data_IF_955129523937
#
_entry.id   IF_955129523937
#
_cell.length_a   1.000
_cell.length_b   1.000
_cell.length_c   1.000
_cell.angle_alpha   90.00
_cell.angle_beta   90.00
_cell.angle_gamma   90.00
#
_symmetry.space_group_name_H-M   'P 1'
#
loop_
_entity.id
_entity.type
_entity.pdbx_description
1 polymer ?
#
# COMPACT_ATOMS: atom_id res chain seq x y z
N UNK A 1 32.07 11.26 -6.02
CA UNK A 1 32.79 12.54 -6.46
C UNK A 1 32.49 13.32 -5.67
N UNK A 2 33.93 14.14 -4.57
CA UNK A 2 33.32 14.98 -4.14
C UNK A 2 33.84 15.89 -4.85
N UNK A 3 32.99 16.88 -5.39
CA UNK A 3 33.01 18.19 -6.13
C UNK A 3 33.23 19.44 -4.70
N UNK A 4 34.36 19.41 -4.40
CA UNK A 4 34.80 20.03 -3.32
C UNK A 4 35.07 21.63 -3.49
N UNK A 5 34.81 22.31 -2.59
CA UNK A 5 35.66 23.02 -1.90
C UNK A 5 35.71 24.33 -2.49
N UNK A 6 35.75 24.78 -3.66
CA UNK A 6 37.03 25.49 -4.41
C UNK A 6 35.65 26.58 -5.26
N UNK A 7 34.35 26.11 -5.54
CA UNK A 7 33.51 27.16 -6.59
C UNK A 7 32.52 28.02 -5.21
N UNK A 8 32.47 27.30 -3.98
CA UNK A 8 31.69 27.70 -2.97
C UNK A 8 32.34 28.95 -2.24
N UNK A 9 33.42 29.18 -2.73
CA UNK A 9 34.56 30.12 -1.89
C UNK A 9 34.08 31.86 -2.60
N UNK A 10 33.92 31.81 -4.43
CA UNK A 10 33.33 32.86 -4.70
C UNK A 10 32.35 33.96 -4.86
N UNK A 11 31.35 32.88 -4.04
CA UNK A 11 29.58 33.19 -3.84
C UNK A 11 29.51 33.88 -2.64
N UNK A 12 30.85 34.16 -1.55
CA UNK A 12 30.07 34.79 -0.48
C UNK A 12 30.35 36.18 -0.72
N UNK A 13 31.25 36.58 -1.47
CA UNK A 13 31.54 37.81 -2.25
C UNK A 13 30.88 38.84 -3.13
N UNK A 14 29.42 37.78 -3.46
CA UNK A 14 28.30 38.89 -4.25
C UNK A 14 27.33 39.27 -3.62
N UNK A 15 27.33 39.22 -2.52
CA UNK A 15 26.40 40.07 -1.66
C UNK A 15 24.96 38.70 -1.99
N UNK A 16 25.12 37.53 -2.00
CA UNK A 16 23.53 37.30 -2.52
C UNK A 16 23.30 36.36 -1.39
N UNK A 17 22.19 36.46 -1.18
CA UNK A 17 21.37 36.50 0.12
C UNK A 17 21.06 34.82 0.74
N UNK A 18 21.24 34.16 -0.77
CA UNK A 18 20.96 32.69 -0.01
C UNK A 18 21.89 31.81 -0.98
N UNK A 19 21.98 30.74 0.57
CA UNK A 19 23.25 29.77 0.46
C UNK A 19 23.30 28.85 -0.90
N UNK A 20 24.58 28.22 -1.38
CA UNK A 20 25.04 27.59 -2.06
C UNK A 20 24.68 25.99 -1.78
N UNK A 21 23.93 25.61 -0.33
CA UNK A 21 24.35 24.47 -0.21
C UNK A 21 22.89 23.87 -0.07
N UNK A 22 22.44 22.75 -0.91
CA UNK A 22 21.32 22.39 -1.27
C UNK A 22 20.65 20.96 -0.08
N UNK A 23 19.55 21.32 0.67
CA UNK A 23 19.06 20.36 1.43
C UNK A 23 18.23 19.60 1.03
N UNK A 24 17.92 18.61 1.94
CA UNK A 24 17.00 17.48 1.89
C UNK A 24 15.83 18.48 2.20
N UNK A 25 15.16 19.33 2.51
CA UNK A 25 14.16 20.53 2.63
C UNK A 25 13.94 21.15 1.50
N UNK A 26 14.93 21.52 1.07
CA UNK A 26 14.81 22.02 -0.62
C UNK A 26 14.29 21.66 -1.42
N UNK A 27 15.13 20.05 -1.33
CA UNK A 27 14.27 19.34 -2.58
C UNK A 27 12.88 18.97 -1.99
N UNK A 28 12.24 18.70 -1.16
CA UNK A 28 11.27 18.49 -0.89
C UNK A 28 10.55 19.36 -1.13
N UNK A 29 10.59 20.65 -0.77
CA UNK A 29 9.67 22.13 -1.21
C UNK A 29 9.58 22.10 -2.31
N UNK A 30 10.98 21.95 -3.42
CA UNK A 30 11.06 22.38 -4.51
C UNK A 30 9.61 21.23 -5.36
N UNK A 31 9.93 19.65 -5.40
CA UNK A 31 9.36 19.16 -5.28
C UNK A 31 7.60 19.58 -5.26
N UNK A 32 7.14 19.83 -4.42
CA UNK A 32 6.18 19.81 -3.43
C UNK A 32 5.04 21.13 -4.60
N UNK A 33 6.33 21.99 -4.39
CA UNK A 33 5.74 23.55 -5.23
C UNK A 33 5.65 23.21 -6.52
N UNK A 34 6.25 22.11 -7.37
CA UNK A 34 6.91 22.12 -8.88
C UNK A 34 5.92 21.24 -8.83
N UNK A 35 5.07 20.01 -8.67
CA UNK A 35 3.86 19.47 -8.57
C UNK A 35 2.63 20.11 -8.56
N UNK A 36 2.64 20.76 -7.47
CA UNK A 36 1.49 21.70 -7.60
C UNK A 36 1.04 23.03 -8.24
N UNK A 37 2.19 23.56 -8.78
CA UNK A 37 1.72 24.50 -9.91
C UNK A 37 1.55 24.07 -11.11
N UNK A 38 2.14 22.67 -11.69
CA UNK A 38 1.82 21.88 -12.91
C UNK A 38 0.51 21.51 -12.96
N UNK A 39 -0.27 20.97 -11.49
CA UNK A 39 -1.09 20.61 -11.55
C UNK A 39 -2.00 21.90 -11.64
N UNK A 40 -2.24 22.89 -11.05
CA UNK A 40 -3.10 23.58 -11.06
C UNK A 40 -2.78 24.84 -12.39
N UNK A 41 -1.79 24.26 -13.09
CA UNK A 41 -1.72 25.06 -14.51
C UNK A 41 -2.36 23.90 -15.65
N UNK A 42 -2.35 22.83 -15.67
CA UNK A 42 -3.43 21.82 -16.28
C UNK A 42 -4.94 22.78 -16.26
N UNK A 43 -5.60 22.73 -14.92
CA UNK A 43 -6.58 23.31 -14.73
C UNK A 43 -6.54 24.52 -15.14
N UNK A 44 -5.88 25.28 -15.41
CA UNK A 44 -5.59 27.29 -15.97
C UNK A 44 -6.11 27.89 -14.57
N UNK A 45 -5.36 27.50 -13.56
CA UNK A 45 -5.65 27.95 -12.09
C UNK A 45 -4.45 28.72 -11.51
N UNK A 46 -4.19 29.19 -10.34
CA UNK A 46 -3.07 29.65 -9.88
C UNK A 46 -3.02 28.88 -8.72
N UNK A 47 -1.97 28.64 -8.08
CA UNK A 47 -1.52 27.64 -6.89
C UNK A 47 -1.94 29.10 -5.73
N UNK A 48 -2.96 28.91 -4.99
CA UNK A 48 -2.84 29.75 -4.09
C UNK A 48 -2.40 29.34 -2.42
N UNK A 49 -1.60 29.87 -1.64
CA UNK A 49 -1.15 29.03 -0.11
C UNK A 49 -0.78 30.81 0.71
N UNK A 50 -0.85 30.07 1.72
CA UNK A 50 -0.98 30.85 2.87
C UNK A 50 0.68 31.58 2.65
N UNK A 51 0.49 33.20 2.81
CA UNK A 51 2.05 33.62 3.16
C UNK A 51 2.69 33.59 4.29
N UNK A 52 1.73 32.97 5.55
CA UNK A 52 2.02 33.02 6.76
C UNK A 52 1.89 31.46 7.51
N UNK A 53 2.92 31.23 8.41
CA UNK A 53 2.97 30.08 8.79
C UNK A 53 3.88 29.19 8.76
N UNK A 54 3.92 27.88 9.20
CA UNK A 54 5.03 27.05 9.21
C UNK A 54 5.45 26.42 7.44
N UNK A 55 6.18 26.42 6.98
CA UNK A 55 6.94 25.94 6.18
C UNK A 55 6.07 24.52 5.81
N UNK A 56 6.39 23.81 6.46
CA UNK A 56 5.89 22.27 6.71
C UNK A 56 4.44 22.08 6.68
N UNK A 57 3.42 22.91 7.36
CA UNK A 57 1.87 23.38 6.97
C UNK A 57 1.71 24.13 6.01
N UNK A 58 2.56 24.98 4.97
CA UNK A 58 2.08 25.76 4.17
C UNK A 58 1.62 25.29 3.12
N UNK A 59 1.51 23.63 2.36
CA UNK A 59 1.15 23.44 1.49
C UNK A 59 0.34 22.34 1.89
N UNK A 60 -0.28 21.70 2.88
CA UNK A 60 -0.88 21.07 3.46
C UNK A 60 -2.19 20.67 2.25
N UNK A 61 -3.12 21.99 2.95
CA UNK A 61 -4.31 22.40 2.29
C UNK A 61 -4.48 22.25 0.67
N UNK A 62 -3.19 22.41 0.48
CA UNK A 62 -3.04 22.28 -1.51
C UNK A 62 -3.27 20.60 -1.93
N UNK A 63 -2.26 20.40 -1.05
CA UNK A 63 -2.30 18.37 -1.48
C UNK A 63 -3.48 17.94 -1.26
N UNK A 64 -4.17 17.99 0.18
CA UNK A 64 -5.61 17.28 -0.02
C UNK A 64 -6.31 17.68 -0.83
N UNK A 65 -6.13 19.11 -1.28
CA UNK A 65 -7.33 19.35 -2.43
C UNK A 65 -7.20 18.52 -3.84
N UNK A 66 -5.37 18.39 -4.59
CA UNK A 66 -5.23 17.53 -5.26
C UNK A 66 -5.45 16.03 -5.00
N UNK A 67 -5.11 15.79 -3.96
CA UNK A 67 -5.14 14.13 -3.71
C UNK A 67 -6.93 14.07 -3.51
N UNK A 68 -7.98 14.97 -3.26
CA UNK A 68 -9.34 14.31 -3.57
C UNK A 68 -9.67 14.75 -5.02
N UNK A 69 -8.76 15.71 -5.64
CA UNK A 69 -9.08 15.87 -7.17
C UNK A 69 -8.88 14.50 -8.05
N UNK A 70 -7.67 13.55 -7.51
CA UNK A 70 -7.21 12.69 -8.13
C UNK A 70 -8.70 11.43 -7.68
N UNK A 71 -8.84 11.19 -6.83
CA UNK A 71 -9.69 10.49 -6.17
C UNK A 71 -11.26 10.52 -6.94
N UNK A 72 -11.55 11.90 -6.87
CA UNK A 72 -12.77 12.29 -7.70
C UNK A 72 -13.05 11.81 -9.23
N UNK A 73 -11.68 12.57 -9.66
CA UNK A 73 -11.96 12.59 -11.31
C UNK A 73 -10.31 11.66 -12.04
N UNK A 74 -9.46 11.05 -11.31
CA UNK A 74 -8.86 10.19 -11.01
C UNK A 74 -7.27 10.37 -11.93
N UNK A 75 -6.52 9.90 -12.81
CA UNK A 75 -5.62 10.56 -13.05
C UNK A 75 -5.51 10.93 -14.41
N UNK A 76 -5.20 12.14 -14.59
CA UNK A 76 -5.26 12.89 -16.53
C UNK A 76 -4.76 11.75 -16.93
N UNK A 77 -5.42 11.69 -18.13
CA UNK A 77 -4.93 10.86 -19.38
C UNK A 77 -4.19 9.18 -19.32
N UNK A 78 -5.41 8.54 -18.23
CA UNK A 78 -5.04 7.38 -17.68
C UNK A 78 -6.73 6.60 -17.22
N UNK A 79 -7.59 7.45 -17.29
CA UNK A 79 -9.06 6.95 -16.91
C UNK A 79 -9.61 6.09 -18.15
N UNK A 80 -9.29 6.62 -19.64
CA UNK A 80 -9.64 6.40 -20.39
C UNK A 80 -8.61 5.38 -21.31
N UNK A 81 -7.60 5.31 -21.23
CA UNK A 81 -6.08 4.69 -21.58
C UNK A 81 -6.69 3.25 -21.76
N UNK A 82 -6.33 3.03 -23.09
CA UNK A 82 -6.24 1.65 -24.25
C UNK A 82 -5.02 1.44 -24.28
N UNK A 83 -4.80 0.19 -24.71
CA UNK A 83 -3.98 0.25 -26.09
C UNK A 83 -3.50 -1.65 -26.36
N UNK A 84 -2.95 -1.86 -27.34
CA UNK A 84 -2.82 -3.62 -27.62
C UNK A 84 -2.67 -4.19 -26.93
N UNK A 85 -2.32 -3.75 -25.74
CA UNK A 85 -1.45 -4.91 -24.52
C UNK A 85 -2.64 -5.01 -23.30
N UNK A 86 -3.28 -4.07 -23.28
CA UNK A 86 -4.37 -3.80 -22.29
C UNK A 86 -6.16 -4.54 -23.01
N UNK A 87 -6.03 -3.94 -24.00
CA UNK A 87 -7.19 -3.66 -24.73
C UNK A 87 -7.33 -4.57 -25.81
N UNK A 88 -8.14 -5.74 -25.70
CA UNK A 88 -8.61 -6.84 -26.70
C UNK A 88 -9.97 -6.45 -27.27
N UNK A 89 -10.16 -6.74 -28.74
CA UNK A 89 -10.82 -7.18 -29.68
C UNK A 89 -11.31 -8.50 -30.15
N UNK A 90 -11.79 -9.05 -29.74
CA UNK A 90 -11.97 -10.76 -30.04
C UNK A 90 -13.29 -11.43 -31.19
N UNK A 91 -14.02 -11.84 -31.65
CA UNK A 91 -14.62 -12.93 -31.91
C UNK A 91 -14.71 -14.29 -31.31
N UNK A 92 -16.22 -14.32 -31.24
CA UNK A 92 -16.81 -15.44 -30.15
C UNK A 92 -17.19 -16.56 -31.03
N UNK A 93 -17.41 -17.71 -30.75
CA UNK A 93 -17.48 -19.07 -31.38
C UNK A 93 -18.80 -18.93 -31.89
N UNK A 94 -19.15 -18.09 -31.50
CA UNK A 94 -20.68 -17.36 -32.02
C UNK A 94 -20.68 -16.80 -33.28
N UNK A 95 -19.47 -16.08 -33.02
CA UNK A 95 -19.37 -15.03 -34.19
C UNK A 95 -19.59 -13.28 -33.90
N UNK A 96 -19.76 -13.35 -32.73
CA UNK A 96 -20.34 -12.03 -32.33
C UNK A 96 -18.66 -11.73 -31.93
N UNK A 97 -18.60 -10.30 -32.51
CA UNK A 97 -16.89 -9.21 -32.26
C UNK A 97 -17.73 -8.80 -30.12
N UNK A 98 -16.67 -9.05 -29.50
CA UNK A 98 -16.80 -8.53 -28.10
C UNK A 98 -14.97 -8.26 -28.17
N UNK A 99 -15.03 -7.00 -27.15
CA UNK A 99 -14.20 -6.29 -26.62
C UNK A 99 -13.84 -7.28 -24.86
N UNK A 100 -12.15 -6.81 -24.73
CA UNK A 100 -11.53 -7.25 -22.87
C UNK A 100 -10.99 -6.07 -22.56
N UNK A 101 -11.11 -5.34 -21.59
CA UNK A 101 -10.23 -4.14 -21.00
C UNK A 101 -10.39 -4.63 -19.96
N UNK A 102 -8.90 -5.62 -19.32
CA UNK A 102 -9.26 -6.10 -17.60
C UNK A 102 -8.65 -5.17 -17.10
N UNK A 103 -8.56 -5.85 -15.59
CA UNK A 103 -7.89 -4.78 -14.44
C UNK A 103 -7.35 -5.97 -13.54
N UNK A 104 -5.89 -5.88 -13.14
CA UNK A 104 -5.53 -6.35 -12.81
C UNK A 104 -4.92 -5.44 -10.63
N UNK A 105 -5.63 -6.33 -9.70
CA UNK A 105 -5.45 -6.06 -8.51
C UNK A 105 -4.67 -6.56 -7.80
N UNK A 106 -3.65 -5.72 -7.02
CA UNK A 106 -2.66 -7.19 -6.21
C UNK A 106 -2.44 -5.79 -5.08
N UNK A 107 -1.87 -6.05 -3.58
CA UNK A 107 -1.18 -5.68 -2.64
C UNK A 107 -0.18 -5.39 -2.55
N UNK A 108 0.54 -3.89 -1.63
CA UNK A 108 1.80 -4.20 -1.52
C UNK A 108 1.83 -3.61 -0.26
N UNK A 109 3.24 -4.10 0.86
CA UNK A 109 3.30 -3.51 2.19
C UNK A 109 4.36 -2.74 2.11
N UNK A 110 3.53 -1.07 1.79
CA UNK A 110 4.18 0.05 2.16
C UNK A 110 2.57 0.50 2.67
N UNK A 111 2.93 1.74 4.20
CA UNK A 111 1.98 2.32 4.33
C UNK A 111 2.67 3.46 5.08
N UNK A 112 1.91 4.54 6.06
CA UNK A 112 2.25 5.33 6.88
C UNK A 112 1.20 5.19 8.34
N UNK A 113 1.66 5.88 8.92
CA UNK A 113 1.32 5.98 10.56
C UNK A 113 -0.05 6.49 10.26
N UNK A 114 -0.65 5.49 11.32
CA UNK A 114 -2.29 5.56 11.20
C UNK A 114 -2.95 5.42 12.90
N UNK A 115 -3.96 5.54 13.03
CA UNK A 115 -4.26 5.38 14.38
C UNK A 115 -4.66 4.07 14.72
N UNK A 116 -4.35 3.75 16.03
CA UNK A 116 -3.91 2.71 16.90
C UNK A 116 -5.47 1.40 16.50
N UNK A 117 -6.63 2.38 16.58
CA UNK A 117 -7.85 1.78 16.56
C UNK A 117 -8.56 0.96 15.20
N UNK A 118 -9.10 -0.50 15.14
CA UNK A 118 -9.42 -1.01 13.95
C UNK A 118 -9.81 -0.37 13.11
N UNK A 119 -9.15 -0.26 11.72
CA UNK A 119 -10.21 0.72 10.54
C UNK A 119 -10.46 2.10 11.10
N UNK A 120 -9.79 2.53 11.66
CA UNK A 120 -9.81 3.95 11.91
C UNK A 120 -9.09 4.79 10.65
N UNK A 121 -9.68 5.76 10.17
CA UNK A 121 -9.34 6.27 8.76
C UNK A 121 -9.06 7.94 9.29
N UNK A 122 -8.95 8.53 10.52
CA UNK A 122 -9.38 9.64 10.82
C UNK A 122 -7.14 9.88 11.24
N UNK A 123 -7.42 10.69 10.57
CA UNK A 123 -5.69 11.27 10.84
C UNK A 123 -4.56 11.48 11.48
N UNK A 124 -3.93 11.15 12.00
CA UNK A 124 -3.00 11.47 13.23
C UNK A 124 -2.54 12.53 13.19
N UNK A 125 -2.55 13.59 14.24
CA UNK A 125 -2.44 14.88 14.48
C UNK A 125 -0.39 15.11 14.58
N UNK A 126 -0.07 14.42 14.39
CA UNK A 126 1.13 14.15 14.49
C UNK A 126 1.80 12.69 14.44
N UNK A 127 2.83 12.26 13.42
CA UNK A 127 3.39 11.01 12.87
C UNK A 127 4.21 10.36 14.30
N UNK A 128 4.15 11.07 15.53
CA UNK A 128 4.18 10.51 16.58
C UNK A 128 3.33 9.69 17.55
N UNK A 129 1.95 9.92 17.57
CA UNK A 129 1.22 10.09 17.93
C UNK A 129 0.43 8.58 18.06
N UNK A 130 0.27 7.69 19.08
CA UNK A 130 -0.28 5.86 18.81
C UNK A 130 -1.70 6.33 18.24
N UNK A 131 -2.54 7.39 18.55
CA UNK A 131 -4.04 7.63 18.58
C UNK A 131 -4.35 9.04 17.54
N UNK A 132 -5.35 9.16 17.01
CA UNK A 132 -5.93 10.19 16.56
C UNK A 132 -6.70 11.02 17.37
N UNK A 133 -7.23 12.76 17.16
CA UNK A 133 -7.54 13.36 17.61
C UNK A 133 -9.07 13.02 18.21
N UNK A 134 -9.71 12.07 17.84
CA UNK A 134 -10.92 11.53 18.17
C UNK A 134 -10.82 10.64 19.08
N UNK A 135 -9.80 9.56 18.86
CA UNK A 135 -9.33 8.49 19.83
C UNK A 135 -8.15 8.66 21.38
N UNK A 136 -8.05 10.25 20.93
CA UNK A 136 -6.79 10.72 21.45
C UNK A 136 -6.49 10.57 23.58
N UNK A 137 -7.75 9.98 24.13
CA UNK A 137 -8.05 9.25 25.33
C UNK A 137 -7.35 7.78 25.56
N UNK A 138 -7.46 7.23 24.37
CA UNK A 138 -6.78 5.83 24.48
C UNK A 138 -5.32 5.66 24.64
N UNK A 139 -4.63 7.34 24.68
CA UNK A 139 -3.04 7.24 25.12
C UNK A 139 -2.83 6.86 26.70
N UNK A 140 -4.08 7.22 27.25
CA UNK A 140 -4.29 6.59 29.00
C UNK A 140 -4.72 5.76 29.43
N UNK A 141 -5.19 4.75 28.18
CA UNK A 141 -5.43 3.41 28.81
C UNK A 141 -4.32 2.42 28.02
N UNK A 142 -4.29 1.12 29.41
CA UNK A 142 -3.09 0.45 29.20
C UNK A 142 -2.79 -0.49 27.65
N UNK A 143 -1.69 -0.15 27.39
CA UNK A 143 -1.42 -0.51 25.64
C UNK A 143 -1.41 -2.38 25.32
N UNK A 144 -1.81 -3.08 26.51
CA UNK A 144 -1.60 -4.24 26.30
C UNK A 144 -3.73 -4.56 26.21
N UNK A 145 -3.42 -5.42 24.91
CA UNK A 145 -4.67 -5.87 24.24
C UNK A 145 -5.49 -6.40 25.17
N UNK A 146 -6.89 -5.54 25.30
CA UNK A 146 -8.33 -5.97 26.26
C UNK A 146 -7.62 -6.01 27.34
N UNK A 147 -6.98 -4.29 28.06
CA UNK A 147 -6.73 -4.36 29.14
C UNK A 147 -7.45 -2.97 29.36
N UNK A 148 -8.35 -2.40 30.13
CA UNK A 148 -8.95 -1.51 30.01
C UNK A 148 -8.81 -0.30 31.11
N UNK A 149 -7.39 -0.99 32.02
CA UNK A 149 -7.12 0.05 33.15
C UNK A 149 -5.93 0.93 32.77
N UNK A 150 -6.51 2.18 33.50
CA UNK A 150 -5.36 3.32 32.79
C UNK A 150 -3.85 3.10 32.98
N UNK A 151 -3.23 3.91 32.31
CA UNK A 151 -1.97 4.36 32.87
C UNK A 151 -1.30 4.08 33.87
N UNK A 152 -0.27 3.90 34.81
CA UNK A 152 0.39 4.28 35.66
C UNK A 152 1.10 5.26 35.85
N UNK A 153 1.38 6.44 34.77
CA UNK A 153 1.65 7.31 34.91
C UNK A 153 2.35 7.98 33.31
N UNK A 154 2.49 9.02 33.32
CA UNK A 154 2.38 10.15 32.21
C UNK A 154 3.89 9.34 31.05
N UNK A 155 4.75 8.75 31.90
CA UNK A 155 6.10 8.32 31.17
C UNK A 155 5.61 6.08 30.47
N UNK A 156 4.66 6.08 31.30
CA UNK A 156 4.11 4.65 31.07
C UNK A 156 3.23 4.43 29.92
N UNK A 157 3.60 2.97 29.24
CA UNK A 157 2.60 2.58 28.10
C UNK A 157 0.80 1.71 29.18
N UNK A 158 1.54 1.52 30.30
CA UNK A 158 0.80 0.12 30.72
C UNK A 158 0.25 0.43 32.30
N UNK A 159 -0.95 -0.38 32.83
CA UNK A 159 -1.38 -0.03 33.73
C UNK A 159 -0.45 -0.66 35.14
N UNK A 160 -0.89 -0.36 36.63
CA UNK A 160 0.08 -0.83 38.13
C UNK A 160 -0.15 -2.27 37.53
N UNK A 161 0.01 -3.40 36.90
CA UNK A 161 -0.07 -4.81 36.57
C UNK A 161 1.75 -4.86 36.56
N UNK A 162 2.06 -5.63 37.46
CA UNK A 162 3.46 -5.86 37.32
C UNK A 162 3.89 -7.06 35.69
N UNK A 163 3.27 -7.72 35.29
CA UNK A 163 3.39 -8.48 34.05
C UNK A 163 2.81 -7.10 33.19
N UNK A 164 1.92 -6.72 32.87
CA UNK A 164 1.82 -5.18 32.18
C UNK A 164 3.31 -4.63 31.84
N UNK A 165 3.79 -3.89 33.23
CA UNK A 165 4.89 -3.07 33.30
C UNK A 165 6.64 -3.70 32.76
N UNK A 166 6.25 -5.09 33.00
CA UNK A 166 7.29 -5.94 32.39
C UNK A 166 7.36 -6.25 30.86
N UNK A 167 5.92 -6.57 30.23
CA UNK A 167 6.09 -6.38 29.08
C UNK A 167 6.53 -4.96 28.47
N UNK A 168 5.90 -3.73 28.75
CA UNK A 168 6.78 -2.66 28.65
C UNK A 168 8.19 -2.73 28.35
N UNK A 169 9.03 -3.16 29.56
CA UNK A 169 10.34 -3.16 29.78
C UNK A 169 10.99 -3.71 28.78
N UNK A 170 10.73 -4.93 28.66
CA UNK A 170 11.33 -5.85 27.96
C UNK A 170 10.97 -5.11 26.07
N UNK A 171 9.64 -4.25 26.33
CA UNK A 171 10.01 -3.79 25.04
C UNK A 171 10.81 -2.58 24.56
N UNK A 172 11.28 -1.71 25.87
CA UNK A 172 11.95 -1.06 26.18
C UNK A 172 13.52 -1.40 25.79
N UNK A 173 14.05 -2.30 26.17
CA UNK A 173 15.10 -3.64 25.87
C UNK A 173 15.22 -3.74 24.30
N UNK A 174 14.48 -4.05 23.80
CA UNK A 174 14.99 -4.70 22.46
C UNK A 174 15.01 -3.56 21.47
N UNK A 175 13.88 -1.93 21.81
CA UNK A 175 14.69 -0.97 21.09
C UNK A 175 15.85 -0.22 21.38
N UNK A 176 16.28 -0.54 22.31
CA UNK A 176 17.80 -0.33 23.02
C UNK A 176 18.93 -0.79 22.07
N UNK A 177 18.69 -2.26 21.49
CA UNK A 177 19.68 -3.40 21.17
C UNK A 177 19.97 -3.07 19.20
N UNK A 178 21.43 -3.11 19.64
CA UNK A 178 22.32 -3.27 18.58
C UNK A 178 21.72 -4.05 17.27
N UNK A 179 21.26 -5.16 17.50
CA UNK A 179 20.44 -5.75 16.13
C UNK A 179 19.52 -4.88 15.17
N UNK A 180 18.73 -4.19 15.61
CA UNK A 180 18.02 -3.22 15.01
C UNK A 180 18.81 -2.28 14.65
N UNK A 181 19.75 -1.70 14.86
CA UNK A 181 20.91 -0.87 14.29
C UNK A 181 21.34 -1.38 13.01
N UNK A 182 22.10 -2.92 13.14
CA UNK A 182 22.12 -3.20 11.93
C UNK A 182 20.90 -3.54 10.88
N UNK A 183 20.15 -4.08 11.06
CA UNK A 183 18.68 -4.28 10.23
C UNK A 183 18.61 -3.08 9.43
N UNK A 184 18.39 -1.85 10.07
CA UNK A 184 18.18 -0.63 10.00
C UNK A 184 19.12 0.15 8.90
N UNK A 185 20.24 -0.39 8.82
CA UNK A 185 21.48 -0.28 7.53
C UNK A 185 21.28 -1.26 6.69
N UNK A 186 21.02 -1.96 6.73
CA UNK A 186 20.89 -2.78 5.67
C UNK A 186 19.83 -2.43 4.58
N UNK A 187 18.56 -1.76 5.26
CA UNK A 187 17.42 -1.52 4.98
C UNK A 187 17.37 -0.22 3.81
N UNK A 188 18.72 0.82 4.20
CA UNK A 188 18.83 1.86 3.69
C UNK A 188 20.16 1.63 2.33
N UNK A 189 20.34 0.48 2.44
CA UNK A 189 21.50 0.27 1.13
C UNK A 189 20.26 -0.69 0.05
N UNK A 190 19.14 -0.61 0.54
CA UNK A 190 18.06 -1.73 -0.70
C UNK A 190 17.20 -0.31 -1.38
N UNK A 191 16.60 0.72 -0.70
CA UNK A 191 15.96 1.50 -1.15
C UNK A 191 15.98 2.57 -1.56
N UNK A 192 16.43 2.00 -3.50
CA UNK A 192 16.09 2.52 -4.72
C UNK A 192 15.12 1.87 -5.64
N UNK A 193 14.18 2.44 -6.21
CA UNK A 193 12.55 2.13 -6.84
C UNK A 193 13.84 1.63 -7.85
N UNK A 194 12.94 0.20 -8.23
CA UNK A 194 13.78 -0.75 -9.42
C UNK A 194 13.38 -0.19 -10.56
N UNK A 195 14.14 0.01 -11.87
CA UNK A 195 13.52 0.17 -12.96
C UNK A 195 12.89 -0.68 -13.66
N UNK A 196 11.55 -0.93 -13.42
CA UNK A 196 10.75 -1.65 -14.36
C UNK A 196 10.67 -1.48 -15.60
N UNK A 197 11.03 -0.74 -16.29
CA UNK A 197 11.33 -0.42 -17.83
C UNK A 197 12.73 -1.08 -18.15
N UNK A 198 13.38 -1.51 -17.34
CA UNK A 198 14.67 -3.00 -17.29
C UNK A 198 14.42 -3.78 -17.24
N UNK A 199 14.50 -5.14 -18.03
CA UNK A 199 14.15 -6.40 -17.79
C UNK A 199 15.24 -7.12 -16.81
N UNK A 200 15.33 -6.85 -15.46
CA UNK A 200 15.72 -7.64 -14.44
C UNK A 200 14.57 -8.30 -13.22
N UNK A 201 15.04 -9.19 -12.88
CA UNK A 201 14.03 -10.21 -11.73
C UNK A 201 14.93 -9.28 -10.65
N UNK A 202 13.68 -9.35 -9.90
CA UNK A 202 14.20 -8.15 -7.96
C UNK A 202 13.96 -8.93 -6.96
N UNK A 203 14.86 -9.08 -6.22
CA UNK A 203 14.74 -9.69 -5.11
C UNK A 203 13.99 -8.82 -4.31
N UNK A 204 12.57 -9.66 -3.58
CA UNK A 204 11.56 -8.90 -2.44
C UNK A 204 12.34 -8.56 -1.47
N UNK A 205 12.57 -7.45 -1.41
CA UNK A 205 12.97 -7.08 0.29
C UNK A 205 12.02 -6.60 1.12
N UNK A 206 11.27 -7.37 1.79
CA UNK A 206 10.46 -6.85 3.01
C UNK A 206 11.24 -6.28 4.25
N UNK A 207 10.46 -5.79 4.75
CA UNK A 207 11.13 -4.56 5.90
C UNK A 207 9.90 -5.84 7.16
N UNK A 208 11.28 -6.55 8.03
CA UNK A 208 10.78 -7.62 8.91
C UNK A 208 9.61 -6.70 10.06
N UNK A 209 9.88 -5.94 10.32
CA UNK A 209 9.32 -4.72 11.43
C UNK A 209 7.74 -5.02 11.21
N UNK A 210 7.46 -4.76 9.58
CA UNK A 210 6.19 -4.46 9.17
C UNK A 210 5.49 -5.94 9.04
N UNK A 211 5.97 -7.05 8.06
CA UNK A 211 5.59 -8.37 8.50
C UNK A 211 5.96 -9.05 9.74
N UNK A 212 5.87 -8.49 10.61
CA UNK A 212 6.54 -9.53 11.82
C UNK A 212 4.95 -8.98 13.03
N UNK A 213 4.25 -10.51 13.00
CA UNK A 213 3.57 -10.32 14.40
C UNK A 213 4.31 -10.24 15.70
N UNK A 214 3.88 -9.89 16.81
CA UNK A 214 4.38 -10.07 18.05
C UNK A 214 3.71 -9.96 19.46
N UNK A 215 3.97 -11.31 20.20
CA UNK A 215 3.20 -11.47 21.71
C UNK A 215 4.15 -11.73 22.20
N UNK A 216 3.71 -11.68 23.79
CA UNK A 216 4.29 -11.80 24.71
C UNK A 216 3.66 -13.00 25.61
N UNK A 217 4.53 -14.35 25.81
CA UNK A 217 4.00 -15.41 26.64
C UNK A 217 5.06 -15.43 27.65
N UNK A 218 3.87 -15.35 28.71
CA UNK A 218 3.68 -15.72 30.33
C UNK A 218 3.84 -17.31 30.48
N UNK A 219 5.08 -18.22 30.73
CA UNK A 219 5.02 -18.85 31.49
C UNK A 219 5.03 -19.06 32.76
N UNK A 220 3.42 -20.02 33.26
CA UNK A 220 2.83 -20.10 34.91
C UNK A 220 3.62 -20.91 35.34
N UNK A 221 4.57 -21.64 35.34
CA UNK A 221 5.66 -22.50 36.11
C UNK A 221 6.84 -21.44 36.43
N UNK A 222 7.21 -20.91 35.69
CA UNK A 222 8.57 -19.97 36.05
C UNK A 222 8.34 -18.62 36.51
N UNK A 223 7.46 -18.36 36.04
CA UNK A 223 6.52 -17.14 35.85
C UNK A 223 7.38 -15.72 35.24
N UNK A 224 8.02 -16.67 33.60
CA UNK A 224 9.31 -15.58 33.03
C UNK A 224 8.16 -15.21 31.65
N UNK A 225 8.64 -14.16 31.49
CA UNK A 225 8.02 -13.47 30.28
C UNK A 225 8.95 -13.73 29.14
N UNK A 226 8.20 -13.98 27.69
CA UNK A 226 9.19 -13.80 26.48
C UNK A 226 8.65 -13.54 25.33
N UNK A 227 9.11 -12.31 24.94
CA UNK A 227 8.92 -11.59 23.96
C UNK A 227 8.89 -12.59 22.39
N UNK A 228 8.19 -13.16 21.95
CA UNK A 228 7.66 -13.86 20.65
C UNK A 228 6.95 -13.01 19.87
N UNK A 229 7.77 -13.55 18.52
CA UNK A 229 7.79 -12.40 17.26
C UNK A 229 7.42 -13.87 15.93
N UNK A 230 6.51 -13.94 14.69
CA UNK A 230 6.49 -14.49 13.55
C UNK A 230 6.89 -13.45 12.46
N UNK A 231 6.94 -13.94 11.20
CA UNK A 231 6.34 -13.34 10.19
C UNK A 231 5.16 -13.39 10.13
N UNK A 232 4.45 -12.14 10.01
CA UNK A 232 3.01 -12.20 9.20
C UNK A 232 2.60 -12.69 8.33
N UNK A 233 2.07 -13.85 8.19
CA UNK A 233 1.33 -14.58 7.33
C UNK A 233 0.39 -13.79 6.32
N UNK A 234 -0.09 -12.52 6.10
CA UNK A 234 -0.82 -12.33 5.52
C UNK A 234 -2.44 -12.27 6.11
N UNK A 235 -2.92 -11.32 5.59
CA UNK A 235 -4.63 -11.38 6.45
C UNK A 235 -5.38 -11.30 5.12
N UNK A 236 -5.12 -11.74 3.76
CA UNK A 236 -5.39 -11.66 2.50
C UNK A 236 -6.46 -12.54 2.77
N UNK A 237 -8.16 -11.65 2.25
CA UNK A 237 -9.22 -12.35 2.41
C UNK A 237 -9.67 -13.22 3.44
N UNK A 238 -9.18 -12.75 4.61
CA UNK A 238 -9.56 -12.89 5.58
C UNK A 238 -10.95 -11.61 6.59
N UNK A 239 -11.80 -12.66 7.22
CA UNK A 239 -12.33 -11.40 7.82
C UNK A 239 -11.60 -10.64 9.59
N UNK A 240 -11.89 -9.91 9.25
CA UNK A 240 -11.36 -8.95 10.76
C UNK A 240 -10.88 -9.92 11.85
N UNK A 241 -9.29 -9.60 12.30
CA UNK A 241 -8.89 -10.12 13.65
C UNK A 241 -9.66 -11.36 14.39
N UNK A 242 -10.09 -12.44 13.77
CA UNK A 242 -10.65 -13.84 13.64
C UNK A 242 -8.84 -14.18 14.89
N UNK A 243 -8.44 -13.99 16.01
CA UNK A 243 -7.67 -14.57 16.67
C UNK A 243 -7.30 -15.99 16.69
N UNK A 244 -6.77 -16.06 15.38
CA UNK A 244 -6.21 -17.39 15.16
C UNK A 244 -4.61 -17.82 16.31
N UNK A 245 -4.44 -18.68 17.24
CA UNK A 245 -3.58 -19.11 17.82
C UNK A 245 -3.05 -20.06 16.59
N UNK A 246 -1.57 -19.96 17.21
CA UNK A 246 -1.19 -21.12 15.92
C UNK A 246 -1.38 -22.72 16.45
N UNK A 247 -1.82 -23.31 15.32
CA UNK A 247 -1.64 -24.93 15.38
C UNK A 247 -0.47 -25.45 15.58
N UNK A 248 0.08 -25.48 16.83
CA UNK A 248 0.60 -27.26 17.13
C UNK A 248 1.21 -27.75 18.66
N UNK A 249 0.49 -28.24 19.00
CA UNK A 249 1.08 -28.80 20.12
C UNK A 249 2.30 -29.53 20.13
N UNK A 250 3.13 -29.14 20.83
CA UNK A 250 4.52 -29.22 21.35
C UNK A 250 4.70 -29.95 22.14
N UNK A 251 4.95 -31.33 22.38
CA UNK A 251 4.88 -32.29 23.60
C UNK A 251 5.08 -31.80 24.65
N UNK A 252 5.80 -30.96 24.64
CA UNK A 252 6.71 -30.35 26.15
C UNK A 252 5.57 -29.24 27.23
N UNK A 253 4.60 -28.91 26.61
CA UNK A 253 3.85 -28.25 27.04
C UNK A 253 2.97 -28.22 28.46
N UNK A 254 2.68 -27.76 29.28
CA UNK A 254 1.91 -27.82 30.64
C UNK A 254 -0.11 -28.16 30.40
N UNK A 255 -0.76 -28.60 30.85
CA UNK A 255 -1.85 -28.92 30.33
C UNK A 255 -2.78 -27.95 30.24
N UNK A 256 -2.21 -27.01 31.44
CA UNK A 256 -2.86 -25.45 31.40
C UNK A 256 -2.47 -24.05 30.44
N UNK A 257 -1.51 -24.50 29.43
CA UNK A 257 -0.87 -23.73 28.57
C UNK A 257 -0.22 -22.00 28.63
N UNK A 258 0.51 -21.98 28.08
CA UNK A 258 1.66 -20.15 28.53
C UNK A 258 0.04 -19.41 27.53
N UNK A 259 -0.03 -18.60 29.02
CA UNK A 259 -0.88 -17.34 28.35
C UNK A 259 -0.08 -16.08 27.53
N UNK A 260 -0.87 -16.24 26.29
CA UNK A 260 -0.33 -14.94 25.13
C UNK A 260 -0.77 -13.70 25.18
N UNK A 261 -0.58 -13.12 25.09
CA UNK A 261 -0.86 -11.76 25.52
C UNK A 261 -0.29 -10.79 24.57
N UNK A 262 -0.88 -9.58 23.36
CA UNK A 262 -0.33 -8.79 22.79
C UNK A 262 -0.73 -7.34 23.42
N UNK A 263 0.47 -6.66 22.65
CA UNK A 263 0.65 -5.31 23.51
C UNK A 263 0.68 -4.00 22.06
N UNK A 264 0.38 -2.85 22.24
CA UNK A 264 0.14 -1.91 21.18
C UNK A 264 0.66 -0.76 21.82
N UNK A 265 2.63 -1.23 21.97
CA UNK A 265 3.36 -0.29 22.40
C UNK A 265 3.69 0.92 21.05
N UNK A 266 3.98 0.25 19.79
CA UNK A 266 4.40 1.07 18.94
C UNK A 266 3.16 1.93 18.40
N UNK A 267 3.50 2.63 17.38
CA UNK A 267 2.52 3.27 16.23
C UNK A 267 1.71 2.17 15.21
N UNK A 268 0.69 1.87 15.26
CA UNK A 268 -0.01 1.65 14.51
C UNK A 268 0.55 2.17 12.88
N UNK A 269 0.90 1.35 12.21
CA UNK A 269 0.77 1.81 10.64
C UNK A 269 -0.40 1.00 9.40
N UNK A 270 -1.08 1.71 8.07
CA UNK A 270 -1.57 1.08 7.58
C UNK A 270 -1.70 -0.15 7.29
N UNK A 271 -2.32 -0.98 6.83
CA UNK A 271 -2.05 -2.63 6.68
C UNK A 271 -1.49 -2.79 5.37
N UNK A 272 -2.22 -1.81 4.07
CA UNK A 272 -0.99 -2.48 2.81
C UNK A 272 -1.81 -1.17 1.90
N UNK A 273 -1.11 -0.91 0.73
CA UNK A 273 -2.00 -0.36 -0.15
C UNK A 273 -1.88 -1.30 -1.18
N UNK A 274 -3.61 -1.11 -2.06
CA UNK A 274 -4.16 -1.92 -2.86
C UNK A 274 -3.54 -0.95 -3.77
N UNK A 275 -3.23 -1.60 -5.81
CA UNK A 275 -2.98 -1.45 -6.72
C UNK A 275 -4.13 -1.90 -7.83
N UNK A 276 -4.36 -1.17 -9.09
CA UNK A 276 -5.18 -1.14 -9.91
C UNK A 276 -4.36 -0.78 -11.12
N UNK A 277 -3.79 -1.95 -11.87
CA UNK A 277 -2.67 -2.05 -13.26
C UNK A 277 -3.49 -2.49 -13.77
N UNK A 278 -3.66 -1.80 -15.01
CA UNK A 278 -3.90 -2.53 -16.44
C UNK A 278 -3.11 -3.48 -17.11
N UNK A 279 -3.00 -4.51 -17.81
CA UNK A 279 -1.66 -5.60 -18.34
C UNK A 279 -0.70 -4.56 -19.04
N UNK A 280 -1.04 -3.58 -19.44
CA UNK A 280 0.18 -2.55 -20.63
C UNK A 280 0.97 -2.54 -19.62
N UNK A 281 0.69 -2.00 -17.82
CA UNK A 281 2.00 -1.68 -16.52
C UNK A 281 1.12 -0.52 -16.25
N UNK A 282 0.27 -0.06 -16.71
CA UNK A 282 -0.36 1.58 -16.56
C UNK A 282 -1.36 1.36 -15.31
N UNK A 283 -0.80 2.00 -14.35
CA UNK A 283 -1.25 2.18 -12.99
C UNK A 283 -2.21 3.02 -12.77
N UNK A 284 -3.62 2.33 -12.95
CA UNK A 284 -5.09 3.15 -13.00
C UNK A 284 -5.59 3.92 -11.66
N UNK A 285 -4.83 2.91 -10.26
CA UNK A 285 -5.74 3.51 -8.94
C UNK A 285 -4.81 2.39 -8.10
N UNK A 286 -4.72 3.49 -6.87
CA UNK A 286 -4.45 3.01 -5.23
C UNK A 286 -5.39 3.29 -4.17
N UNK A 287 -5.57 2.32 -3.12
CA UNK A 287 -5.79 2.76 -2.05
C UNK A 287 -5.64 2.15 -0.91
N UNK A 288 -5.60 2.92 -0.33
CA UNK A 288 -4.80 2.34 1.12
C UNK A 288 -6.03 1.48 2.24
N UNK A 289 -5.11 0.16 2.40
CA UNK A 289 -6.29 -0.85 3.21
C UNK A 289 -6.03 -0.55 4.79
N UNK A 290 -7.18 0.13 6.19
CA UNK A 290 -7.00 -0.11 6.89
C UNK A 290 -7.34 -1.11 7.86
N UNK A 291 -6.27 -1.75 8.58
CA UNK A 291 -6.65 -2.88 9.70
C UNK A 291 -6.41 -3.92 9.12
N UNK A 292 -7.21 -4.86 7.93
CA UNK A 292 -7.10 -5.70 7.39
C UNK A 292 -7.03 -5.45 5.53
N UNK A 293 -6.37 -6.69 5.42
CA UNK A 293 -6.88 -6.29 3.57
C UNK A 293 -8.32 -7.27 3.02
N UNK A 294 -9.54 -6.92 3.76
CA UNK A 294 -10.74 -7.47 3.70
C UNK A 294 -11.07 -7.06 1.93
N UNK A 295 -11.55 -8.50 1.36
CA UNK A 295 -12.39 -8.62 -0.07
C UNK A 295 -13.18 -7.32 -0.40
N UNK A 296 -13.88 -7.04 0.91
CA UNK A 296 -15.19 -6.18 0.86
C UNK A 296 -14.27 -4.96 0.50
N UNK A 297 -13.26 -4.20 1.16
CA UNK A 297 -12.42 -2.67 1.17
C UNK A 297 -12.32 -3.15 -0.95
N UNK A 298 -11.39 -4.18 -1.10
CA UNK A 298 -11.04 -4.36 -2.70
C UNK A 298 -12.30 -3.85 -3.44
N UNK A 299 -13.16 -4.47 -3.25
CA UNK A 299 -14.22 -4.41 -4.22
C UNK A 299 -14.93 -3.04 -4.05
N UNK A 300 -15.07 -2.59 -2.76
CA UNK A 300 -15.80 -0.69 -2.83
C UNK A 300 -14.27 -0.27 -3.37
N UNK A 301 -12.87 -0.47 -3.36
CA UNK A 301 -11.69 0.19 -4.16
C UNK A 301 -12.07 0.62 -5.94
N UNK A 302 -12.34 -0.92 -6.26
CA UNK A 302 -12.72 -1.07 -8.14
C UNK A 302 -13.33 -0.53 -8.44
N UNK A 303 -14.79 -0.78 -7.50
CA UNK A 303 -16.06 -0.15 -7.78
C UNK A 303 -16.06 1.75 -8.02
N UNK A 304 -15.13 2.19 -7.27
CA UNK A 304 -14.97 3.68 -6.82
C UNK A 304 -14.10 4.31 -8.06
N UNK A 305 -13.01 3.37 -8.25
CA UNK A 305 -12.30 3.35 -9.45
C UNK A 305 -12.62 3.48 -10.43
N UNK A 306 -13.61 2.93 -10.94
CA UNK A 306 -14.47 2.88 -12.03
C UNK A 306 -15.76 3.78 -12.14
N UNK A 307 -15.95 4.63 -11.00
CA UNK A 307 -17.53 5.21 -11.30
C UNK A 307 -17.45 6.50 -11.33
N UNK A 308 -15.85 6.64 -11.47
CA UNK A 308 -15.73 8.24 -11.48
C UNK A 308 -15.66 8.74 -13.05
N UNK A 309 -16.05 9.99 -13.62
CA UNK A 309 -16.22 10.59 -14.91
C UNK A 309 -15.51 10.36 -15.83
N UNK A 310 -15.87 9.22 -16.98
CA UNK A 310 -15.11 9.22 -18.09
C UNK A 310 -14.15 7.82 -18.06
N UNK A 311 -14.57 7.10 -16.51
CA UNK A 311 -14.38 5.72 -16.71
C UNK A 311 -14.93 4.56 -17.14
N UNK A 312 -14.63 3.31 -17.84
CA UNK A 312 -15.59 2.36 -18.37
C UNK A 312 -15.03 1.39 -17.19
N UNK A 313 -16.17 0.72 -16.96
CA UNK A 313 -16.07 -0.62 -16.07
C UNK A 313 -15.25 -1.66 -16.95
N UNK A 314 -14.51 -2.53 -16.24
CA UNK A 314 -13.72 -3.38 -16.73
C UNK A 314 -14.44 -4.64 -17.23
N UNK A 315 -13.77 -5.67 -18.27
CA UNK A 315 -14.58 -6.24 -18.55
C UNK A 315 -14.10 -8.05 -17.62
N UNK A 316 -13.23 -7.91 -17.07
CA UNK A 316 -12.51 -8.52 -16.49
C UNK A 316 -11.45 -7.70 -15.27
N UNK A 317 -11.68 -8.84 -14.32
CA UNK A 317 -10.53 -8.30 -12.91
C UNK A 317 -9.94 -9.50 -12.64
N UNK A 318 -8.74 -9.32 -12.48
CA UNK A 318 -7.45 -10.22 -11.90
C UNK A 318 -7.50 -9.68 -10.47
N UNK A 319 -7.33 -10.54 -9.05
CA UNK A 319 -7.01 -10.40 -8.17
C UNK A 319 -6.78 -11.73 -7.25
N UNK A 320 -5.86 -11.73 -6.73
CA UNK A 320 -5.10 -13.35 -5.76
C UNK A 320 -6.90 -13.85 -5.05
N UNK A 321 -7.18 -13.00 -4.32
CA UNK A 321 -8.41 -13.80 -3.91
C UNK A 321 -9.93 -13.67 -4.41
N UNK A 322 -10.04 -13.48 -5.63
CA UNK A 322 -11.07 -12.99 -6.46
C UNK A 322 -11.76 -14.37 -6.25
N UNK A 323 -11.67 -15.61 -6.02
CA UNK A 323 -12.55 -17.03 -5.23
C UNK A 323 -13.35 -15.94 -4.66
N UNK A 324 -13.03 -15.24 -3.15
CA UNK A 324 -13.61 -14.90 -2.18
C UNK A 324 -14.58 -13.52 -2.62
N UNK A 325 -13.81 -13.05 -3.42
CA UNK A 325 -14.39 -11.37 -3.92
C UNK A 325 -15.32 -12.05 -5.15
N UNK A 326 -15.21 -12.91 -5.62
CA UNK A 326 -16.46 -13.24 -6.60
C UNK A 326 -18.07 -13.37 -5.54
N UNK A 327 -17.51 -14.34 -5.02
CA UNK A 327 -18.89 -14.72 -3.50
C UNK A 327 -19.30 -13.65 -2.93
N UNK A 328 -18.53 -12.98 -2.64
CA UNK A 328 -19.07 -11.41 -2.01
C UNK A 328 -19.70 -10.26 -2.88
N UNK A 329 -19.11 -10.17 -4.37
CA UNK A 329 -19.77 -9.80 -5.14
C UNK A 329 -21.03 -9.77 -5.69
N UNK A 330 -21.24 -11.34 -6.23
CA UNK A 330 -22.40 -12.01 -6.29
C UNK A 330 -23.67 -11.67 -4.86
N UNK A 331 -23.58 -11.81 -4.00
CA UNK A 331 -24.39 -11.70 -2.74
C UNK A 331 -24.62 -10.27 -2.62
N UNK A 332 -23.52 -9.19 -2.62
CA UNK A 332 -23.75 -7.89 -2.12
C UNK A 332 -23.17 -6.80 -2.84
N UNK A 333 -22.71 -6.78 -4.04
CA UNK A 333 -22.39 -6.07 -4.57
C UNK A 333 -22.39 -5.86 -6.32
N UNK A 334 -23.92 -5.40 -6.82
CA UNK A 334 -24.57 -5.35 -8.31
C UNK A 334 -23.93 -5.00 -9.31
N UNK A 335 -22.89 -4.08 -8.77
CA UNK A 335 -22.05 -3.48 -10.21
C UNK A 335 -21.36 -4.82 -10.70
N UNK A 336 -21.32 -5.03 -9.87
CA UNK A 336 -20.00 -6.36 -10.52
C UNK A 336 -20.97 -7.39 -11.50
N UNK A 337 -21.51 -7.34 -11.48
CA UNK A 337 -22.92 -8.31 -12.48
C UNK A 337 -22.22 -8.08 -13.95
N UNK A 338 -22.06 -9.13 -14.64
CA UNK A 338 -21.42 -9.13 -15.27
C UNK A 338 -20.05 -9.30 -16.11
N UNK A 339 -19.18 -8.43 -15.12
CA UNK A 339 -17.48 -9.15 -15.02
C UNK A 339 -17.48 -10.13 -14.96
N UNK A 340 -16.08 -10.70 -15.70
CA UNK A 340 -15.06 -11.99 -15.11
C UNK A 340 -14.32 -11.19 -14.17
N UNK A 341 -14.23 -12.36 -13.24
CA UNK A 341 -13.55 -12.51 -12.20
C UNK A 341 -12.65 -13.44 -12.07
N UNK A 342 -11.50 -13.73 -12.57
CA UNK A 342 -10.47 -15.20 -11.98
C UNK A 342 -9.04 -14.83 -11.42
N UNK A 343 -8.79 -15.58 -10.64
CA UNK A 343 -7.17 -15.32 -10.19
C UNK A 343 -6.49 -15.81 -10.88
N UNK A 344 -4.83 -15.05 -10.99
CA UNK A 344 -3.88 -14.81 -11.67
C UNK A 344 -3.00 -15.95 -12.00
N UNK A 345 -3.04 -16.71 -12.83
CA UNK A 345 -2.65 -18.26 -13.08
C UNK A 345 -1.60 -19.06 -12.38
N UNK A 346 -0.32 -18.16 -12.12
CA UNK A 346 0.18 -18.29 -11.30
C UNK A 346 -0.15 -18.84 -9.51
N UNK A 347 -0.92 -17.70 -8.98
CA UNK A 347 -1.79 -17.84 -8.39
C UNK A 347 -2.74 -19.45 -8.32
N UNK A 348 -3.62 -19.19 -9.31
CA UNK A 348 -4.13 -20.59 -9.48
C UNK A 348 -3.51 -22.26 -9.63
N UNK A 349 -2.22 -21.64 -10.09
CA UNK A 349 -1.58 -23.46 -10.03
C UNK A 349 -0.62 -23.58 -8.89
N UNK A 350 -0.56 -22.73 -7.66
CA UNK A 350 0.43 -22.85 -6.59
C UNK A 350 0.03 -22.29 -5.30
N UNK A 351 -1.37 -21.68 -5.63
CA UNK A 351 -2.03 -21.55 -4.12
C UNK A 351 -3.07 -21.99 -3.86
N UNK A 352 -4.03 -22.25 -4.95
CA UNK A 352 -5.34 -22.72 -4.53
C UNK A 352 -5.47 -24.09 -4.66
N UNK A 353 -5.89 -24.81 -3.94
CA UNK A 353 -6.44 -25.90 -3.67
C UNK A 353 -6.79 -26.68 -4.90
N UNK A 354 -6.53 -27.88 -5.43
CA UNK A 354 -7.08 -28.14 -6.82
C UNK A 354 -8.59 -28.95 -6.60
N UNK A 355 -8.74 -29.14 -5.35
CA UNK A 355 -10.17 -30.08 -5.11
C UNK A 355 -11.39 -28.87 -4.61
N UNK A 356 -11.11 -27.49 -4.57
CA UNK A 356 -11.65 -26.62 -3.76
C UNK A 356 -12.69 -25.96 -5.57
N UNK A 357 -14.00 -27.01 -5.15
CA UNK A 357 -14.98 -27.44 -6.55
C UNK A 357 -15.30 -25.30 -7.23
N UNK A 358 -15.24 -24.38 -6.48
CA UNK A 358 -16.13 -22.98 -6.62
C UNK A 358 -14.75 -22.35 -7.31
N UNK A 359 -13.46 -22.42 -6.88
CA UNK A 359 -12.28 -22.12 -7.37
C UNK A 359 -12.07 -22.19 -8.81
N UNK A 360 -12.67 -23.75 -8.95
CA UNK A 360 -12.22 -24.80 -10.92
C UNK A 360 -13.30 -24.15 -11.30
N UNK A 361 -14.49 -23.96 -10.84
CA UNK A 361 -15.66 -24.08 -11.44
C UNK A 361 -15.75 -22.32 -12.10
N UNK A 362 -15.50 -21.62 -10.96
CA UNK A 362 -15.83 -19.90 -11.43
C UNK A 362 -14.60 -19.31 -11.24
N UNK A 363 -13.42 -19.74 -10.93
CA UNK A 363 -12.41 -18.66 -11.14
C UNK A 363 -10.85 -19.54 -12.32
N UNK A 364 -10.84 -20.36 -12.84
CA UNK A 364 -10.25 -20.72 -13.54
C UNK A 364 -10.23 -19.83 -14.67
N UNK A 365 -9.31 -19.58 -14.63
CA UNK A 365 -9.03 -18.42 -16.20
C UNK A 365 -8.80 -19.31 -17.74
N UNK A 366 -8.88 -20.59 -17.39
CA UNK A 366 -9.32 -21.00 -19.01
C UNK A 366 -10.53 -20.76 -19.29
N UNK A 367 -11.29 -21.03 -18.64
CA UNK A 367 -12.87 -20.93 -18.61
C UNK A 367 -13.35 -18.95 -19.58
N UNK A 368 -12.10 -17.94 -19.71
CA UNK A 368 -12.83 -17.24 -20.69
C UNK A 368 -12.01 -16.61 -21.55
N UNK A 369 -12.65 -17.37 -22.95
CA UNK A 369 -12.23 -16.80 -24.15
C UNK A 369 -11.30 -15.47 -24.19
N UNK A 370 -11.86 -14.78 -23.57
CA UNK A 370 -11.53 -12.91 -23.70
C UNK A 370 -10.05 -13.11 -23.34
N UNK A 371 -9.37 -14.08 -22.25
CA UNK A 371 -7.98 -13.98 -21.74
C UNK A 371 -6.97 -15.06 -22.57
N UNK A 372 -7.46 -15.80 -23.90
CA UNK A 372 -6.83 -16.39 -25.00
C UNK A 372 -6.55 -16.24 -26.21
N UNK A 373 -5.06 -15.70 -26.56
CA UNK A 373 -4.87 -15.29 -27.88
C UNK A 373 -5.93 -16.40 -29.05
N UNK A 374 -5.56 -16.21 -30.60
CA UNK A 374 -5.71 -17.30 -30.90
C UNK A 374 -5.23 -18.43 -31.39
N UNK A 375 -4.36 -18.62 -30.40
CA UNK A 375 -3.43 -20.02 -30.12
C UNK A 375 -3.72 -20.30 -29.23
N UNK A 376 -4.75 -19.77 -28.05
CA UNK A 376 -5.17 -20.44 -26.94
C UNK A 376 -3.33 -19.96 -25.77
N UNK A 377 -3.01 -19.11 -25.86
CA UNK A 377 -2.01 -18.35 -25.20
C UNK A 377 -2.67 -17.69 -23.90
N UNK A 378 -2.15 -17.20 -23.13
CA UNK A 378 -2.84 -15.62 -22.67
C UNK A 378 -1.91 -14.62 -23.09
N UNK A 379 -3.41 -14.05 -23.49
CA UNK A 379 -3.28 -12.59 -24.00
C UNK A 379 -2.66 -11.44 -23.59
N UNK A 380 -3.05 -11.34 -21.51
CA UNK A 380 -2.84 -10.44 -21.19
C UNK A 380 -1.44 -10.65 -19.93
N UNK A 381 -0.93 -9.99 -19.82
CA UNK A 381 0.34 -10.36 -18.96
C UNK A 381 -0.11 -9.22 -17.10
N UNK A 382 -0.35 -10.26 -16.77
CA UNK A 382 -1.06 -9.98 -15.25
C UNK A 382 -0.20 -10.05 -14.53
N UNK A 383 1.24 -10.82 -14.51
CA UNK A 383 2.22 -10.31 -13.09
C UNK A 383 2.74 -9.17 -13.47
N UNK A 384 2.53 -8.34 -14.48
CA UNK A 384 3.00 -6.58 -14.13
C UNK A 384 2.67 -6.02 -13.11
N UNK A 385 1.58 -6.48 -12.53
CA UNK A 385 1.27 -5.92 -11.05
C UNK A 385 2.35 -6.05 -9.97
N UNK A 386 3.04 -7.13 -9.69
CA UNK A 386 4.10 -7.49 -9.20
C UNK A 386 4.85 -6.72 -9.38
N UNK A 387 5.49 -6.45 -10.56
CA UNK A 387 6.77 -5.63 -11.04
C UNK A 387 6.48 -4.10 -10.68
N UNK A 388 4.98 -3.47 -10.78
CA UNK A 388 4.61 -2.42 -10.27
C UNK A 388 5.33 -2.01 -8.72
N UNK A 389 4.28 -3.08 -7.94
CA UNK A 389 4.50 -3.32 -6.49
C UNK A 389 5.69 -3.32 -6.09
N UNK A 390 6.88 -4.08 -6.43
CA UNK A 390 8.17 -3.83 -6.72
C UNK A 390 8.96 -2.38 -6.78
N UNK A 391 8.36 -1.86 -7.51
CA UNK A 391 8.82 -0.55 -7.98
C UNK A 391 8.41 0.41 -7.10
N UNK A 392 7.09 0.17 -6.49
CA UNK A 392 6.51 1.16 -5.66
C UNK A 392 6.97 0.83 -4.22
N UNK A 393 7.33 -0.33 -3.98
CA UNK A 393 8.21 -0.35 -2.97
C UNK A 393 9.12 -0.21 -2.53
N UNK A 394 10.41 0.57 -3.65
CA UNK A 394 11.24 1.44 -3.60
C UNK A 394 10.98 2.69 -2.94
N UNK A 395 10.00 3.18 -2.65
CA UNK A 395 10.40 4.44 -2.14
C UNK A 395 9.24 4.14 -0.69
N UNK A 396 9.53 3.24 -0.20
CA UNK A 396 9.07 3.20 1.02
C UNK A 396 9.85 3.74 2.37
N UNK A 397 11.23 3.84 2.25
CA UNK A 397 11.92 4.30 3.24
C UNK A 397 11.38 6.18 3.02
N UNK A 398 11.06 6.10 1.99
CA UNK A 398 10.58 7.81 1.92
C UNK A 398 9.62 8.27 2.58
N UNK A 399 8.06 7.45 2.06
CA UNK A 399 7.23 7.90 2.44
C UNK A 399 6.83 7.30 4.27
N UNK A 400 8.25 6.28 4.66
CA UNK A 400 7.33 5.83 6.11
C UNK A 400 7.00 6.62 6.89
N UNK A 401 7.27 8.10 6.87
CA UNK A 401 7.39 9.12 8.20
C UNK A 401 6.48 9.97 7.43
N UNK A 402 5.52 9.70 6.50
CA UNK A 402 4.46 10.55 6.29
C UNK A 402 3.04 10.68 7.22
N UNK A 403 2.63 11.52 6.81
CA UNK A 403 0.88 11.57 7.08
C UNK A 403 0.12 11.36 5.81
N UNK A 404 -0.83 11.39 5.95
CA UNK A 404 -2.05 10.80 4.82
C UNK A 404 -1.57 12.50 3.52
N UNK A 405 -1.69 13.25 3.94
CA UNK A 405 -1.84 14.13 2.83
C UNK A 405 -0.72 13.89 2.17
N UNK A 406 0.46 13.97 2.59
CA UNK A 406 1.76 14.17 1.83
C UNK A 406 1.97 12.87 1.50
N UNK A 407 1.91 11.59 2.14
CA UNK A 407 2.16 10.37 1.61
C UNK A 407 1.17 10.01 0.13
N UNK A 408 0.06 10.30 0.16
CA UNK A 408 -1.01 10.44 -1.03
C UNK A 408 -0.42 11.20 -1.73
N UNK A 409 -0.13 12.44 -1.92
CA UNK A 409 0.49 13.09 -2.81
C UNK A 409 1.56 12.97 -3.61
N UNK A 410 2.68 12.18 -2.86
CA UNK A 410 4.07 11.89 -3.32
C UNK A 410 4.04 10.78 -4.09
N UNK A 411 3.00 9.45 -3.75
CA UNK A 411 2.96 7.91 -4.34
C UNK A 411 2.75 8.51 -5.57
N UNK A 412 1.06 9.13 -5.64
CA UNK A 412 -0.10 9.70 -6.67
C UNK A 412 1.02 10.43 -7.81
N UNK A 413 1.85 11.44 -7.21
CA UNK A 413 2.90 12.14 -8.26
C UNK A 413 3.87 11.32 -8.95
N UNK A 414 4.45 10.71 -8.33
CA UNK A 414 5.46 9.23 -8.66
C UNK A 414 5.15 8.62 -9.55
N UNK A 415 3.29 7.99 -9.34
CA UNK A 415 2.24 7.42 -10.32
C UNK A 415 2.30 7.68 -11.64
N UNK A 416 2.28 9.08 -11.68
CA UNK A 416 1.76 9.79 -12.78
C UNK A 416 2.88 10.07 -13.61
N UNK A 417 3.98 10.51 -13.31
CA UNK A 417 5.22 10.58 -13.47
C UNK A 417 5.76 9.60 -14.40
N UNK A 418 5.60 8.23 -13.97
CA UNK A 418 5.48 7.15 -14.45
C UNK A 418 5.07 6.66 -15.26
N UNK A 419 3.67 6.63 -15.18
CA UNK A 419 2.64 6.49 -16.49
C UNK A 419 2.93 7.12 -17.31
N UNK A 420 2.74 8.78 -17.73
CA UNK A 420 3.62 9.49 -18.55
C UNK A 420 4.65 9.23 -19.30
N UNK A 421 5.58 8.19 -18.80
CA UNK A 421 6.94 7.82 -19.46
C UNK A 421 6.54 6.59 -19.86
N UNK A 422 5.67 5.59 -19.45
CA UNK A 422 5.40 4.57 -19.78
C UNK A 422 4.39 4.57 -21.30
N UNK A 423 3.55 5.55 -20.86
CA UNK A 423 2.80 5.96 -22.42
C UNK A 423 3.49 5.73 -23.18
N UNK A 424 4.21 6.81 -23.49
CA UNK A 424 5.34 7.55 -24.62
C UNK A 424 6.02 6.15 -24.81
N UNK A 425 6.91 5.26 -23.80
CA UNK A 425 7.56 3.35 -24.23
C UNK A 425 6.48 2.91 -24.82
N UNK A 426 5.10 2.72 -24.54
CA UNK A 426 4.09 2.17 -24.92
C UNK A 426 4.09 2.41 -27.11
N UNK A 427 4.01 3.82 -26.58
CA UNK A 427 3.91 4.05 -28.42
C UNK A 427 4.86 4.20 -29.29
N UNK A 428 6.56 3.86 -28.83
CA UNK A 428 7.68 4.03 -29.62
C UNK A 428 7.74 2.67 -29.87
N UNK A 429 7.16 1.53 -28.89
CA UNK A 429 7.01 0.31 -29.19
C UNK A 429 6.35 0.18 -30.10
N UNK A 430 5.09 0.75 -30.38
CA UNK A 430 4.10 0.22 -31.67
C UNK A 430 2.73 -0.40 -31.03
N UNK A 431 2.72 0.49 -29.61
CA UNK A 431 1.19 -0.59 -28.66
C UNK A 431 -0.09 0.53 -28.89
N UNK A 432 0.63 1.52 -29.85
CA UNK A 432 -0.53 2.22 -30.03
C UNK A 432 -1.69 3.17 -28.70
N UNK A 433 -1.32 3.45 -27.82
CA UNK A 433 -1.69 4.40 -26.88
C UNK A 433 -3.12 5.21 -27.57
N UNK A 434 -4.16 5.40 -26.29
CA UNK A 434 -5.17 5.77 -27.16
C UNK A 434 -6.05 5.84 -26.19
N UNK A 435 -6.82 7.04 -26.11
CA UNK A 435 -8.58 7.14 -25.54
C UNK A 435 -9.75 5.94 -25.84
N UNK A 436 -10.51 5.59 -25.09
CA UNK A 436 -11.68 5.35 -25.80
C UNK A 436 -12.49 6.14 -25.50
N UNK A 437 -12.99 7.04 -26.73
CA UNK A 437 -13.75 7.53 -27.52
C UNK A 437 -14.95 7.02 -26.44
N UNK A 438 -15.74 8.27 -26.10
CA UNK A 438 -16.88 7.99 -25.16
C UNK A 438 -18.12 7.66 -25.81
#
# INVERSE_FOLDING_TARGET
MSLGGTYLKGLKDTGWQFGSRLTTEHVWDAFVILCLIENKQRENQCLQVPHTGAQKDRFRDAMAERNQDFVLNGQPGVVDHACDKCYRTYMTASGEIRHCHPIVGDGLSIGRPCCAVFACREPLQNNRHRYCKTHFSQHDVCAVMLCEEPISGADSKTCSDPEHKEFERKNKEKGASNFILKERFRHTQASQPVDTLATQQIDHVDDVEETTIEWFEVDDNSNTIRLKSRANPGTVGTEADTALPPLDPCPSKSAAGNRVAKAQFSRKRTHNEQTLVRPCGIIYARATMFGAEAVSNFLVMVQNAFSIPGAKKPEHIFYDTNCLARQQAEKSFPWFKGIGMCVDVWHFLNKHQTTHQYCQENCNPIQFPELLDEFGKWFFNTSVAEQINAWLQGYHSIVREMLPDKFDFFLDEMIMRRNVEHLKKLAEQGHNPRSLDH
#
